data_IF_914661896427
#
_entry.id   IF_914661896427
#
_cell.length_a   1.000
_cell.length_b   1.000
_cell.length_c   1.000
_cell.angle_alpha   90.00
_cell.angle_beta   90.00
_cell.angle_gamma   90.00
#
_symmetry.space_group_name_H-M   'P 1'
#
loop_
_entity.id
_entity.type
_entity.pdbx_description
1 polymer ?
#
# COMPACT_ATOMS: atom_id res chain seq x y z
N UNK A 1 -14.59 -51.89 18.45
CA UNK A 1 -14.48 -52.67 19.79
C UNK A 1 -15.72 -54.09 19.79
N UNK A 2 -14.59 -55.42 19.21
CA UNK A 2 -15.67 -56.41 20.45
C UNK A 2 -15.68 -56.38 21.53
N UNK A 3 -16.92 -57.14 21.84
CA UNK A 3 -17.28 -57.48 23.43
C UNK A 3 -16.32 -58.45 23.99
N UNK A 4 -15.39 -59.10 23.31
CA UNK A 4 -14.36 -60.26 23.83
C UNK A 4 -12.94 -59.17 23.22
N UNK A 5 -12.61 -58.17 23.77
CA UNK A 5 -11.53 -57.17 23.41
C UNK A 5 -10.23 -57.62 22.72
N UNK A 6 -11.01 -58.14 21.41
CA UNK A 6 -10.17 -58.06 20.30
C UNK A 6 -10.30 -56.48 19.44
N UNK A 7 -9.14 -56.08 19.23
CA UNK A 7 -9.02 -54.87 18.08
C UNK A 7 -8.54 -55.41 16.61
N UNK A 8 -9.67 -55.09 15.59
CA UNK A 8 -9.66 -55.50 14.38
C UNK A 8 -9.66 -53.87 13.86
N UNK A 9 -8.33 -53.68 12.88
CA UNK A 9 -8.13 -52.40 12.05
C UNK A 9 -8.87 -53.40 10.50
N UNK A 10 -9.59 -51.84 10.12
CA UNK A 10 -10.18 -51.86 9.34
C UNK A 10 -9.75 -50.96 8.34
N UNK A 11 -9.27 -51.49 6.90
CA UNK A 11 -8.59 -50.46 6.07
C UNK A 11 -9.75 -49.85 5.35
N UNK A 12 -9.76 -48.16 5.67
CA UNK A 12 -10.97 -47.18 5.00
C UNK A 12 -10.16 -46.16 4.10
N UNK A 13 -10.57 -46.73 2.59
CA UNK A 13 -9.94 -46.13 1.56
C UNK A 13 -10.99 -45.10 1.17
N UNK A 14 -11.04 -44.15 1.12
CA UNK A 14 -11.92 -43.04 0.54
C UNK A 14 -11.43 -41.62 0.25
N UNK A 15 -11.99 -42.03 -0.76
CA UNK A 15 -12.07 -40.24 -1.18
C UNK A 15 -13.84 -38.99 -1.22
N UNK A 16 -13.16 -38.08 -0.69
CA UNK A 16 -14.36 -36.65 -1.01
C UNK A 16 -14.27 -35.86 -1.93
N UNK A 17 -15.09 -35.04 -2.75
CA UNK A 17 -14.84 -34.15 -3.38
C UNK A 17 -16.37 -33.19 -3.22
N UNK A 18 -16.61 -32.27 -3.12
CA UNK A 18 -17.32 -31.25 -2.52
C UNK A 18 -17.16 -30.13 -3.55
N UNK A 19 -18.69 -29.67 -4.34
CA UNK A 19 -19.07 -28.26 -4.89
C UNK A 19 -19.88 -27.57 -4.25
N UNK A 20 -19.89 -26.17 -4.10
CA UNK A 20 -20.62 -25.25 -3.15
C UNK A 20 -20.03 -23.84 -3.74
N UNK A 21 -21.54 -23.05 -4.20
CA UNK A 21 -22.20 -22.14 -4.87
C UNK A 21 -22.61 -21.39 -3.19
N UNK A 22 -21.80 -20.09 -2.66
CA UNK A 22 -23.09 -19.33 -2.57
C UNK A 22 -23.19 -17.82 -2.34
N UNK A 23 -24.19 -16.92 -1.92
CA UNK A 23 -24.09 -15.72 -2.32
C UNK A 23 -24.89 -15.51 -1.15
N UNK A 24 -24.04 -14.29 -0.18
CA UNK A 24 -24.16 -13.62 0.79
C UNK A 24 -24.46 -12.37 0.74
N UNK A 25 -25.36 -11.86 1.46
CA UNK A 25 -25.90 -10.45 1.76
C UNK A 25 -25.78 -9.94 3.50
N UNK A 26 -25.08 -9.09 3.52
CA UNK A 26 -24.81 -8.59 4.93
C UNK A 26 -25.64 -7.89 4.79
N UNK A 27 -26.82 -7.49 6.35
CA UNK A 27 -27.34 -6.67 6.74
C UNK A 27 -26.93 -5.56 7.70
N UNK A 28 -26.29 -4.92 6.88
CA UNK A 28 -25.66 -3.66 7.78
C UNK A 28 -26.37 -3.06 9.35
N UNK A 29 -27.60 -2.77 8.85
CA UNK A 29 -28.38 -2.29 10.36
C UNK A 29 -28.79 -3.09 11.30
N UNK A 30 -28.66 -4.26 10.95
CA UNK A 30 -29.07 -5.54 12.36
C UNK A 30 -27.61 -6.14 12.72
N UNK A 31 -26.67 -6.22 11.68
CA UNK A 31 -25.54 -6.87 12.13
C UNK A 31 -25.51 -8.11 11.43
N UNK A 32 -26.92 -8.86 10.85
CA UNK A 32 -26.94 -10.27 10.53
C UNK A 32 -26.54 -10.24 9.27
N UNK A 33 -26.58 -11.64 8.66
CA UNK A 33 -26.09 -12.40 7.09
C UNK A 33 -27.64 -13.32 6.86
N UNK A 34 -27.29 -12.98 5.36
CA UNK A 34 -28.58 -13.92 4.81
C UNK A 34 -28.02 -14.37 3.84
N UNK A 35 -27.76 -15.75 3.66
CA UNK A 35 -26.64 -17.11 2.62
C UNK A 35 -27.78 -17.22 1.93
N UNK A 36 -27.50 -17.37 0.27
CA UNK A 36 -28.30 -18.58 -0.59
C UNK A 36 -27.16 -19.46 -0.80
N UNK A 37 -27.26 -20.72 -0.57
CA UNK A 37 -26.06 -21.84 -0.68
C UNK A 37 -26.71 -22.47 -1.57
N UNK A 38 -25.78 -23.44 -2.81
CA UNK A 38 -26.07 -24.95 -3.30
C UNK A 38 -24.92 -25.56 -2.59
N UNK A 39 -24.72 -26.76 -2.27
CA UNK A 39 -23.88 -28.09 -2.12
C UNK A 39 -24.24 -29.37 -2.69
N UNK A 40 -23.31 -29.48 -3.37
CA UNK A 40 -23.24 -31.08 -3.65
C UNK A 40 -21.71 -32.18 -3.13
N UNK A 41 -22.13 -32.89 -2.58
CA UNK A 41 -21.03 -33.63 -2.14
C UNK A 41 -20.79 -35.08 -2.46
N UNK A 42 -19.42 -35.65 -2.85
CA UNK A 42 -19.78 -36.96 -3.34
C UNK A 42 -18.38 -37.78 -2.98
N UNK A 43 -18.89 -39.17 -2.29
CA UNK A 43 -18.10 -39.67 -1.36
C UNK A 43 -17.91 -41.05 -2.02
N UNK A 44 -16.75 -41.56 -2.21
CA UNK A 44 -16.33 -42.86 -2.88
C UNK A 44 -15.84 -43.50 -1.42
N UNK A 45 -16.13 -44.59 -1.28
CA UNK A 45 -15.64 -46.19 -0.30
C UNK A 45 -15.38 -47.03 -0.72
N UNK A 46 -14.07 -46.93 -1.20
CA UNK A 46 -13.22 -47.56 -2.12
C UNK A 46 -13.01 -49.45 -1.06
N UNK A 47 -13.00 -49.12 -0.02
CA UNK A 47 -13.31 -50.52 1.04
C UNK A 47 -14.48 -50.89 0.77
N UNK A 48 -15.56 -50.70 0.87
CA UNK A 48 -16.97 -50.84 0.53
C UNK A 48 -17.24 -50.73 -0.93
N UNK A 49 -17.25 -50.73 -1.92
CA UNK A 49 -17.30 -50.67 -3.36
C UNK A 49 -18.79 -49.16 -3.13
N UNK A 50 -18.81 -47.92 -2.39
CA UNK A 50 -19.80 -47.69 -2.23
C UNK A 50 -19.93 -46.38 -2.51
N UNK A 51 -20.53 -45.58 -3.54
CA UNK A 51 -20.62 -44.15 -3.91
C UNK A 51 -21.69 -43.79 -3.33
N UNK A 52 -21.25 -41.81 -2.32
CA UNK A 52 -22.83 -41.75 -1.83
C UNK A 52 -22.75 -39.95 -2.04
N UNK A 53 -23.98 -39.83 -3.00
CA UNK A 53 -23.49 -38.38 -3.11
C UNK A 53 -24.39 -37.58 -1.86
N UNK A 54 -24.56 -36.50 -1.59
CA UNK A 54 -25.28 -35.49 -0.74
C UNK A 54 -25.65 -34.38 -1.58
N UNK A 55 -26.76 -33.92 -1.64
CA UNK A 55 -26.92 -32.35 -2.55
C UNK A 55 -27.71 -31.72 -1.59
N UNK A 56 -27.25 -30.61 -1.63
CA UNK A 56 -28.43 -29.23 -1.32
C UNK A 56 -28.62 -28.58 -2.38
N UNK A 57 -29.37 -28.55 -2.46
CA UNK A 57 -29.64 -27.65 -4.23
C UNK A 57 -29.80 -26.48 -3.96
N UNK A 58 -30.82 -26.14 -2.67
CA UNK A 58 -30.92 -24.83 -2.57
C UNK A 58 -30.97 -24.87 -0.55
N UNK A 59 -30.63 -23.98 0.00
CA UNK A 59 -30.41 -23.67 1.53
C UNK A 59 -30.19 -22.15 1.88
N UNK A 60 -31.37 -21.84 2.49
CA UNK A 60 -31.68 -20.15 2.66
C UNK A 60 -30.95 -20.20 4.06
N UNK A 61 -29.95 -19.46 4.43
CA UNK A 61 -29.80 -19.49 5.94
C UNK A 61 -29.75 -17.95 6.45
N UNK A 62 -30.54 -17.75 7.36
CA UNK A 62 -30.69 -16.55 7.75
C UNK A 62 -29.64 -16.48 9.50
N UNK A 63 -28.33 -15.93 9.92
CA UNK A 63 -27.54 -15.61 11.24
C UNK A 63 -28.06 -13.94 11.43
N UNK A 64 -28.61 -13.88 12.53
CA UNK A 64 -28.97 -12.70 13.36
C UNK A 64 -27.95 -12.73 14.73
N UNK A 65 -26.88 -11.74 14.86
CA UNK A 65 -26.50 -11.01 16.05
C UNK A 65 -27.38 -10.26 17.11
N UNK A 66 -28.14 -10.96 18.06
CA UNK A 66 -29.00 -10.55 18.79
C UNK A 66 -28.20 -9.50 19.38
N UNK A 67 -27.12 -9.39 20.30
CA UNK A 67 -26.35 -9.06 21.00
C UNK A 67 -25.41 -9.42 20.90
N UNK A 68 -23.95 -8.64 20.08
CA UNK A 68 -22.86 -8.92 20.03
C UNK A 68 -22.79 -7.67 19.11
N UNK A 69 -21.17 -7.40 18.92
CA UNK A 69 -20.71 -6.46 18.07
C UNK A 69 -21.19 -6.01 16.68
N UNK A 70 -21.43 -5.15 16.00
CA UNK A 70 -22.14 -5.27 15.12
C UNK A 70 -20.51 -4.15 14.17
N UNK A 71 -19.62 -4.84 13.63
CA UNK A 71 -18.58 -4.53 12.75
C UNK A 71 -19.02 -3.95 11.99
N UNK A 72 -19.93 -4.04 10.96
CA UNK A 72 -20.54 -3.21 9.34
C UNK A 72 -20.94 -2.02 9.83
N UNK A 73 -21.41 -1.96 11.10
CA UNK A 73 -22.15 -0.56 11.53
C UNK A 73 -20.81 0.31 11.76
N UNK A 74 -20.18 0.12 12.12
CA UNK A 74 -18.64 0.72 12.28
C UNK A 74 -17.67 1.07 11.04
N UNK A 75 -17.42 -0.55 10.13
CA UNK A 75 -17.01 -0.02 8.96
C UNK A 75 -17.93 1.09 7.66
N UNK A 76 -19.28 1.34 8.22
CA UNK A 76 -20.24 2.02 7.36
C UNK A 76 -19.76 3.50 7.48
N UNK A 77 -19.27 3.72 9.07
CA UNK A 77 -18.99 4.93 9.51
C UNK A 77 -17.05 5.19 8.78
N UNK A 78 -16.34 4.64 8.84
CA UNK A 78 -14.56 4.23 8.72
C UNK A 78 -14.53 4.49 7.04
N UNK A 79 -14.81 3.91 6.15
CA UNK A 79 -14.52 3.33 4.72
C UNK A 79 -14.73 4.94 4.20
N UNK A 80 -15.79 5.67 4.59
CA UNK A 80 -15.76 7.27 3.80
C UNK A 80 -15.03 8.08 4.36
N UNK A 81 -14.55 7.82 4.98
CA UNK A 81 -13.49 8.56 6.21
C UNK A 81 -12.35 8.01 5.28
N UNK A 82 -11.78 7.43 5.09
CA UNK A 82 -10.41 6.28 5.00
C UNK A 82 -10.42 6.34 2.92
N UNK A 83 -11.58 6.75 2.40
CA UNK A 83 -11.43 7.17 0.92
C UNK A 83 -11.28 8.25 0.84
N UNK A 84 -12.08 9.41 1.77
CA UNK A 84 -11.07 10.85 1.28
C UNK A 84 -9.70 10.88 1.89
N UNK A 85 -9.35 10.40 3.08
CA UNK A 85 -8.06 10.63 3.36
C UNK A 85 -6.94 9.92 2.39
N UNK A 86 -7.07 8.70 1.56
CA UNK A 86 -6.60 8.07 0.22
C UNK A 86 -6.87 9.22 -0.62
N UNK A 87 -7.51 9.55 -0.83
CA UNK A 87 -7.52 11.15 -1.97
C UNK A 87 -6.47 11.99 -1.85
N UNK A 88 -7.04 12.48 -0.26
CA UNK A 88 -5.92 13.18 0.38
C UNK A 88 -4.32 13.27 -0.06
N UNK A 89 -4.07 11.81 0.62
CA UNK A 89 -2.82 11.10 0.73
C UNK A 89 -2.22 11.06 -0.84
N UNK A 90 -2.99 10.66 -1.72
CA UNK A 90 -2.37 10.90 -3.18
C UNK A 90 -2.52 12.31 -3.84
N UNK A 91 -2.86 13.45 -3.62
CA UNK A 91 -2.99 14.87 -3.88
C UNK A 91 -1.38 15.59 -3.29
N UNK A 92 -1.31 15.18 -1.73
CA UNK A 92 0.33 15.45 -1.28
C UNK A 92 0.81 14.52 -1.89
N UNK A 93 0.76 13.28 -2.41
CA UNK A 93 1.97 12.56 -2.99
C UNK A 93 2.17 13.13 -3.95
N UNK A 94 1.35 13.61 -5.16
CA UNK A 94 1.19 14.30 -6.09
C UNK A 94 2.12 15.51 -6.07
N UNK A 95 1.81 16.37 -4.67
CA UNK A 95 2.19 17.92 -4.69
C UNK A 95 4.25 17.52 -3.81
N UNK A 96 4.29 16.40 -3.45
CA UNK A 96 5.47 16.17 -3.08
C UNK A 96 6.58 15.86 -4.09
N UNK A 97 6.02 15.09 -5.30
CA UNK A 97 6.55 14.69 -6.47
C UNK A 97 7.39 15.98 -7.06
N UNK A 98 6.16 16.94 -7.00
CA UNK A 98 6.34 18.05 -7.51
C UNK A 98 7.42 18.79 -7.24
N UNK A 99 7.24 18.98 -5.96
CA UNK A 99 8.45 19.38 -5.10
C UNK A 99 10.00 19.04 -4.86
N UNK A 100 9.82 17.86 -5.22
CA UNK A 100 10.95 17.08 -5.21
C UNK A 100 11.82 17.12 -7.03
N UNK A 101 10.59 17.23 -7.82
CA UNK A 101 11.64 17.76 -8.97
C UNK A 101 12.07 19.19 -9.25
N UNK A 102 11.36 20.25 -8.74
CA UNK A 102 11.50 21.44 -8.07
C UNK A 102 13.00 21.26 -7.61
N UNK A 103 13.36 20.92 -6.46
CA UNK A 103 14.58 20.29 -5.82
C UNK A 103 15.80 20.12 -6.47
N UNK A 104 15.62 18.89 -7.56
CA UNK A 104 16.63 18.57 -8.61
C UNK A 104 17.02 19.10 -9.91
N UNK A 105 15.94 20.09 -10.14
CA UNK A 105 16.15 21.00 -10.98
C UNK A 105 17.19 22.11 -10.66
N UNK A 106 16.73 22.58 -9.60
CA UNK A 106 17.67 24.08 -8.95
C UNK A 106 18.85 23.04 -8.31
N UNK A 107 19.20 21.80 -7.94
CA UNK A 107 20.05 21.39 -8.10
C UNK A 107 21.41 21.07 -8.84
N UNK A 108 20.48 20.80 -10.43
CA UNK A 108 21.59 21.06 -11.40
C UNK A 108 21.52 22.78 -11.76
N UNK A 109 21.11 23.25 -11.99
CA UNK A 109 20.67 24.71 -12.26
C UNK A 109 22.19 25.27 -11.73
N UNK A 110 22.22 25.16 -10.09
CA UNK A 110 23.14 25.31 -9.34
C UNK A 110 24.30 24.92 -9.83
N UNK A 111 24.89 23.18 -9.63
CA UNK A 111 25.70 22.81 -10.47
C UNK A 111 26.18 22.77 -11.84
N UNK A 112 25.81 23.59 -12.76
CA UNK A 112 25.80 23.89 -14.24
C UNK A 112 26.52 25.90 -13.76
N UNK A 113 25.82 26.29 -13.33
CA UNK A 113 26.39 27.80 -12.80
C UNK A 113 27.99 27.74 -12.01
N UNK A 114 28.24 26.30 -11.02
CA UNK A 114 29.30 25.99 -10.28
C UNK A 114 30.43 26.04 -11.86
N UNK A 115 29.80 25.09 -12.13
CA UNK A 115 30.97 24.74 -13.46
C UNK A 115 31.29 25.68 -14.62
N UNK A 116 30.24 26.42 -14.97
CA UNK A 116 30.62 27.26 -16.05
C UNK A 116 31.42 28.42 -15.18
N UNK A 117 31.00 28.77 -13.74
CA UNK A 117 32.30 29.66 -13.34
C UNK A 117 33.77 29.10 -13.48
N UNK A 118 33.54 27.72 -13.13
CA UNK A 118 34.99 26.88 -12.85
C UNK A 118 35.69 26.87 -13.97
N UNK A 119 35.04 26.82 -14.85
CA UNK A 119 35.69 27.37 -16.77
C UNK A 119 36.17 28.05 -16.92
N UNK A 120 35.62 29.16 -16.34
CA UNK A 120 35.89 30.67 -16.83
C UNK A 120 36.98 31.05 -15.48
N UNK A 121 37.29 30.48 -14.45
CA UNK A 121 38.06 30.61 -13.59
C UNK A 121 39.51 30.10 -13.97
N UNK A 122 39.71 29.02 -14.45
CA UNK A 122 40.61 28.01 -14.82
C UNK A 122 41.31 29.09 -16.31
N UNK A 123 40.47 29.35 -17.43
CA UNK A 123 40.66 30.42 -18.09
C UNK A 123 41.47 31.44 -17.78
N UNK A 124 40.98 32.22 -16.77
CA UNK A 124 41.85 33.31 -16.38
C UNK A 124 42.95 32.79 -15.78
N UNK A 125 43.25 32.10 -14.61
CA UNK A 125 44.24 31.79 -14.38
C UNK A 125 45.40 31.23 -15.89
N UNK A 126 44.84 30.34 -16.39
CA UNK A 126 46.07 29.81 -17.41
C UNK A 126 46.44 31.23 -18.36
N UNK A 127 45.83 32.45 -18.30
CA UNK A 127 45.69 33.23 -18.94
C UNK A 127 46.72 34.29 -18.04
N UNK A 128 46.73 33.91 -16.44
CA UNK A 128 47.86 34.97 -15.80
C UNK A 128 49.29 34.15 -15.58
N UNK A 129 49.16 32.55 -16.23
CA UNK A 129 50.47 31.92 -16.11
C UNK A 129 51.04 32.10 -17.52
N UNK A 130 50.18 32.51 -18.44
CA UNK A 130 50.91 32.84 -19.48
C UNK A 130 51.25 34.00 -20.05
N UNK A 131 51.44 35.38 -19.02
CA UNK A 131 51.58 36.35 -18.79
C UNK A 131 52.92 36.40 -17.79
N UNK A 132 52.62 35.55 -16.88
CA UNK A 132 53.49 35.67 -15.57
C UNK A 132 55.12 34.76 -16.66
N UNK A 133 54.64 34.23 -17.14
CA UNK A 133 56.00 33.50 -18.30
C UNK A 133 56.42 33.82 -19.14
N UNK A 134 55.86 35.00 -19.76
CA UNK A 134 56.49 35.75 -20.64
C UNK A 134 57.11 37.03 -19.31
N UNK A 135 56.71 37.09 -18.69
CA UNK A 135 57.51 38.25 -17.89
C UNK A 135 58.77 37.25 -17.39
N UNK A 136 58.95 36.54 -17.00
CA UNK A 136 60.22 35.74 -16.59
C UNK A 136 60.71 35.59 -17.42
N UNK A 137 60.99 35.31 -19.06
CA UNK A 137 61.38 35.60 -19.98
C UNK A 137 62.55 36.94 -19.87
N UNK A 138 61.67 38.05 -19.11
CA UNK A 138 62.32 39.26 -19.41
C UNK A 138 63.10 39.65 -17.97
N UNK A 139 63.20 38.58 -16.99
CA UNK A 139 63.32 38.46 -15.71
C UNK A 139 62.98 39.33 -14.38
N UNK A 140 61.82 39.78 -14.98
CA UNK A 140 60.59 40.56 -14.07
C UNK A 140 60.05 39.81 -13.08
N UNK A 141 59.81 38.38 -13.54
CA UNK A 141 58.81 37.32 -12.28
C UNK A 141 59.78 35.96 -11.93
N UNK A 142 59.80 35.83 -10.69
CA UNK A 142 61.11 34.56 -10.20
C UNK A 142 59.84 33.19 -10.56
N UNK A 143 61.45 32.15 -10.71
CA UNK A 143 60.93 30.87 -11.06
C UNK A 143 59.92 30.55 -9.90
N UNK A 144 59.76 30.67 -8.58
CA UNK A 144 59.11 30.21 -7.86
C UNK A 144 57.22 30.82 -7.90
N UNK A 145 57.72 32.35 -8.34
CA UNK A 145 55.79 32.87 -8.80
C UNK A 145 55.52 31.84 -10.07
N UNK A 146 56.23 31.43 -10.97
CA UNK A 146 55.57 30.42 -12.30
C UNK A 146 55.04 29.30 -11.53
N UNK A 147 56.29 28.73 -10.86
CA UNK A 147 55.64 27.19 -10.33
C UNK A 147 54.11 27.26 -9.76
N UNK A 148 54.19 28.38 -8.47
CA UNK A 148 52.59 28.80 -7.80
C UNK A 148 51.76 29.49 -8.91
N UNK A 149 51.71 29.97 -9.95
CA UNK A 149 50.56 30.41 -11.14
C UNK A 149 50.54 28.81 -11.73
N UNK A 150 51.50 27.71 -12.12
CA UNK A 150 51.44 26.46 -12.30
C UNK A 150 50.61 25.54 -11.83
N UNK A 151 50.52 25.37 -10.81
CA UNK A 151 50.07 24.91 -9.71
C UNK A 151 48.66 25.35 -9.59
N UNK A 152 48.55 26.51 -9.10
CA UNK A 152 47.17 27.21 -9.69
C UNK A 152 46.15 26.94 -10.88
N UNK A 153 46.65 26.73 -11.95
CA UNK A 153 46.18 26.16 -13.18
C UNK A 153 46.35 24.26 -13.12
N UNK A 154 46.58 24.14 -11.95
CA UNK A 154 46.63 22.62 -12.23
C UNK A 154 45.33 22.13 -11.15
N UNK A 155 45.40 23.20 -10.01
CA UNK A 155 44.16 22.99 -9.32
C UNK A 155 42.88 23.54 -9.78
N UNK A 156 42.81 24.74 -10.79
CA UNK A 156 41.60 25.04 -11.41
C UNK A 156 41.23 23.64 -12.27
N UNK A 157 42.10 23.00 -13.06
CA UNK A 157 41.86 21.77 -13.74
C UNK A 157 41.50 20.62 -13.12
N UNK A 158 41.78 20.73 -11.75
CA UNK A 158 40.86 19.44 -10.42
C UNK A 158 39.65 19.94 -10.66
N UNK A 159 39.57 21.55 -10.27
CA UNK A 159 38.04 21.52 -9.67
C UNK A 159 37.10 21.84 -11.02
N UNK A 160 37.79 21.97 -12.26
CA UNK A 160 36.78 21.73 -13.21
C UNK A 160 35.96 20.39 -13.36
N UNK A 161 37.55 19.52 -13.29
CA UNK A 161 36.58 17.81 -13.58
C UNK A 161 35.55 17.48 -12.58
N UNK A 162 36.32 18.33 -11.17
CA UNK A 162 35.02 17.86 -9.68
C UNK A 162 33.75 18.30 -10.30
N UNK A 163 33.80 19.62 -10.44
CA UNK A 163 32.41 20.53 -11.03
C UNK A 163 31.56 19.73 -12.00
N UNK A 164 32.22 19.19 -13.18
CA UNK A 164 31.26 18.32 -14.21
C UNK A 164 31.34 16.85 -13.86
N UNK A 165 31.88 16.27 -12.51
CA UNK A 165 31.39 15.53 -12.07
C UNK A 165 30.11 15.61 -11.54
N UNK A 166 29.88 16.77 -10.85
CA UNK A 166 28.97 17.26 -9.79
C UNK A 166 27.92 17.08 -10.77
N UNK A 167 28.38 18.07 -11.75
CA UNK A 167 27.17 18.39 -12.56
C UNK A 167 26.78 16.92 -13.49
N UNK A 168 27.03 16.23 -13.83
CA UNK A 168 26.70 15.00 -14.54
C UNK A 168 26.04 14.05 -13.18
N UNK A 169 26.68 14.09 -12.18
CA UNK A 169 25.47 13.18 -10.82
C UNK A 169 24.11 14.12 -10.87
N UNK A 170 24.09 15.65 -10.77
CA UNK A 170 23.22 15.94 -10.50
C UNK A 170 21.98 16.02 -11.80
N UNK A 171 22.58 15.99 -13.13
CA UNK A 171 21.90 15.71 -13.87
C UNK A 171 21.20 14.51 -13.94
N UNK A 172 21.78 13.30 -13.39
CA UNK A 172 21.65 11.51 -13.34
C UNK A 172 20.40 11.57 -12.95
N UNK A 173 20.24 12.38 -11.49
CA UNK A 173 19.46 12.02 -10.58
C UNK A 173 18.22 12.58 -10.65
N UNK A 174 17.86 14.24 -11.07
CA UNK A 174 17.29 14.58 -11.95
C UNK A 174 16.38 14.06 -13.16
N UNK A 175 17.12 13.32 -14.36
CA UNK A 175 16.40 12.64 -15.28
C UNK A 175 16.10 11.30 -15.46
N UNK A 176 17.07 10.47 -14.12
CA UNK A 176 16.49 9.16 -13.76
C UNK A 176 15.20 9.21 -12.77
N UNK A 177 15.30 10.07 -12.18
CA UNK A 177 13.69 10.78 -11.36
C UNK A 177 13.01 10.90 -12.13
N UNK A 178 13.08 11.46 -13.10
CA UNK A 178 11.57 11.60 -14.35
C UNK A 178 11.96 10.50 -15.51
N UNK A 179 12.41 9.41 -15.41
CA UNK A 179 12.47 8.49 -16.18
C UNK A 179 12.73 8.71 -17.95
N UNK A 180 13.76 9.60 -17.45
CA UNK A 180 14.37 10.00 -19.16
C UNK A 180 15.75 9.32 -19.18
N UNK A 181 15.14 8.80 -20.83
CA UNK A 181 17.40 8.52 -20.99
C UNK A 181 17.96 8.54 -21.41
N UNK A 182 17.57 10.16 -22.38
CA UNK A 182 18.36 11.03 -23.06
C UNK A 182 18.64 12.66 -22.24
N UNK A 183 19.75 13.00 -21.68
CA UNK A 183 19.84 13.83 -21.17
C UNK A 183 20.83 14.53 -21.18
N UNK A 184 22.19 13.74 -21.47
CA UNK A 184 23.55 14.31 -21.74
C UNK A 184 23.76 15.86 -22.02
N UNK A 185 23.24 16.36 -23.39
CA UNK A 185 22.89 17.58 -24.12
C UNK A 185 22.24 18.38 -23.52
N UNK A 186 21.05 18.14 -22.37
CA UNK A 186 20.20 18.88 -22.17
C UNK A 186 20.58 20.55 -21.14
N UNK A 187 20.61 21.41 -21.92
CA UNK A 187 21.23 22.71 -20.66
C UNK A 187 19.43 23.24 -19.88
N UNK A 188 19.61 23.10 -18.54
CA UNK A 188 18.44 24.04 -17.99
C UNK A 188 18.69 25.29 -18.09
N UNK A 189 17.40 25.84 -17.98
CA UNK A 189 17.41 27.68 -18.28
C UNK A 189 16.80 28.09 -17.03
N UNK A 190 17.02 28.96 -16.28
CA UNK A 190 16.62 29.72 -15.03
C UNK A 190 15.03 30.15 -15.30
N UNK A 191 14.01 29.99 -15.09
CA UNK A 191 12.75 30.70 -14.22
C UNK A 191 13.09 32.09 -14.71
N UNK A 192 12.81 32.77 -15.62
CA UNK A 192 12.62 34.48 -15.75
C UNK A 192 11.71 35.13 -14.75
N UNK A 193 10.75 34.30 -14.69
CA UNK A 193 9.61 35.25 -13.61
C UNK A 193 9.51 34.13 -12.00
N UNK A 194 10.11 35.50 -11.14
CA UNK A 194 9.43 34.62 -9.72
C UNK A 194 8.30 35.44 -9.20
N UNK A 195 7.51 34.47 -8.73
CA UNK A 195 6.36 35.33 -8.11
C UNK A 195 6.60 36.03 -6.93
N UNK A 196 6.03 37.06 -6.52
CA UNK A 196 6.48 38.26 -5.49
C UNK A 196 4.99 38.04 -4.84
N UNK A 197 4.27 36.94 -4.33
CA UNK A 197 3.19 36.59 -3.84
C UNK A 197 3.53 36.58 -2.37
N UNK A 198 2.86 37.75 -1.16
CA UNK A 198 3.08 37.55 -0.09
C UNK A 198 1.64 36.35 0.38
N UNK A 199 2.30 35.37 1.04
CA UNK A 199 1.47 34.40 2.02
C UNK A 199 1.23 34.65 3.30
N UNK A 200 -0.25 34.95 3.53
CA UNK A 200 -0.20 34.90 4.75
C UNK A 200 0.02 33.54 5.21
N UNK A 201 0.55 33.57 6.92
CA UNK A 201 0.76 32.39 7.16
C UNK A 201 -0.80 31.66 7.74
N UNK A 202 -1.41 32.53 8.39
CA UNK A 202 -2.81 31.97 8.65
C UNK A 202 -3.54 31.24 7.79
N UNK A 203 -3.76 31.91 6.61
CA UNK A 203 -4.24 31.12 5.85
C UNK A 203 -3.64 29.90 5.33
N UNK A 204 -1.81 29.86 5.08
CA UNK A 204 -1.67 28.70 5.01
C UNK A 204 -1.54 27.18 5.88
N UNK A 205 -1.79 27.80 7.63
CA UNK A 205 -1.56 27.02 8.40
C UNK A 205 -3.59 26.45 8.08
N UNK A 206 -4.46 27.04 7.87
CA UNK A 206 -6.04 26.48 7.57
C UNK A 206 -5.85 25.72 6.33
N UNK A 207 -5.62 26.27 5.50
CA UNK A 207 -5.52 25.02 3.80
C UNK A 207 -4.83 24.22 4.73
N UNK A 208 -3.92 24.10 5.50
CA UNK A 208 -2.76 22.63 5.62
C UNK A 208 -3.66 21.69 6.53
N UNK A 209 -4.37 22.36 7.05
CA UNK A 209 -5.15 21.78 8.67
C UNK A 209 -6.66 21.02 7.34
N UNK A 210 -7.15 21.77 6.67
CA UNK A 210 -8.16 21.72 5.95
C UNK A 210 -7.86 20.31 4.82
N UNK A 211 -6.86 20.27 4.23
CA UNK A 211 -5.95 19.69 3.12
C UNK A 211 -5.16 18.30 3.77
N UNK A 212 -5.03 18.34 5.33
CA UNK A 212 -4.13 17.01 5.62
C UNK A 212 -4.79 15.79 5.77
N UNK A 213 -4.07 14.84 4.96
CA UNK A 213 -4.71 13.78 5.38
C UNK A 213 -3.95 12.92 6.28
N UNK A 214 -3.52 13.65 7.32
CA UNK A 214 -2.85 13.32 8.28
C UNK A 214 -3.66 13.40 9.78
N UNK A 215 -4.27 14.59 9.37
CA UNK A 215 -5.77 15.01 10.01
C UNK A 215 -7.10 14.01 10.17
N UNK A 216 -7.34 13.74 9.03
CA UNK A 216 -8.23 12.70 8.68
C UNK A 216 -7.32 11.74 9.37
N UNK A 217 -6.66 11.60 9.18
CA UNK A 217 -5.98 9.52 9.65
C UNK A 217 -6.36 10.25 10.89
N UNK A 218 -5.71 11.34 11.96
CA UNK A 218 -6.28 11.00 13.37
C UNK A 218 -7.75 10.83 14.16
N UNK A 219 -8.70 11.53 12.81
CA UNK A 219 -10.19 10.97 13.48
C UNK A 219 -10.23 9.51 13.16
N UNK A 220 -9.72 9.26 11.97
CA UNK A 220 -10.33 7.69 11.70
C UNK A 220 -9.60 6.93 12.75
N UNK A 221 -8.45 6.90 13.32
CA UNK A 221 -7.88 6.38 14.70
C UNK A 221 -8.34 6.43 15.77
N UNK A 222 -8.80 7.88 16.09
CA UNK A 222 -9.99 7.90 17.17
C UNK A 222 -11.16 7.02 16.67
N UNK A 223 -11.71 7.15 15.85
CA UNK A 223 -12.83 6.17 15.73
C UNK A 223 -12.89 4.81 15.59
N UNK A 224 -11.47 4.29 15.39
CA UNK A 224 -10.80 3.04 15.40
C UNK A 224 -10.74 2.51 16.88
N UNK A 225 -10.29 3.15 17.64
CA UNK A 225 -10.06 3.24 19.20
C UNK A 225 -11.30 2.98 19.97
N UNK A 226 -12.02 4.14 19.33
CA UNK A 226 -13.95 3.80 19.97
C UNK A 226 -14.31 2.59 19.62
N UNK A 227 -13.99 1.99 18.17
CA UNK A 227 -14.52 1.09 18.35
C UNK A 227 -14.01 -0.66 18.81
N UNK A 228 -12.49 -0.30 18.86
CA UNK A 228 -12.10 -1.31 19.66
C UNK A 228 -12.49 -1.43 21.02
N UNK A 229 -12.86 -0.33 21.58
CA UNK A 229 -13.65 -0.10 23.09
C UNK A 229 -15.05 -0.93 23.14
N UNK A 230 -15.70 -0.82 21.81
CA UNK A 230 -17.50 -0.84 22.14
C UNK A 230 -16.92 -2.51 21.54
N UNK A 231 -16.17 -3.02 20.42
CA UNK A 231 -15.78 -4.45 20.64
C UNK A 231 -15.65 -5.00 21.62
N UNK A 232 -14.42 -4.75 22.92
CA UNK A 232 -14.07 -5.15 23.88
C UNK A 232 -15.00 -5.22 25.07
N UNK A 233 -16.36 -4.47 25.22
CA UNK A 233 -17.26 -4.20 25.74
C UNK A 233 -18.29 -4.99 25.58
N UNK A 234 -18.71 -5.35 24.19
CA UNK A 234 -19.62 -6.25 23.42
C UNK A 234 -19.27 -7.96 23.85
N UNK A 235 -17.52 -7.98 24.00
CA UNK A 235 -17.14 -9.31 24.16
C UNK A 235 -17.40 -9.57 25.47
N UNK A 236 -17.19 -8.97 26.33
CA UNK A 236 -16.94 -9.17 27.84
C UNK A 236 -18.38 -9.48 28.10
N UNK A 237 -19.82 -9.37 27.34
CA UNK A 237 -20.93 -9.40 28.25
C UNK A 237 -21.87 -10.73 27.06
N UNK A 238 -23.13 -11.09 27.31
CA UNK A 238 -23.48 -12.22 27.30
C UNK A 238 -23.78 -12.02 25.70
N UNK A 239 -23.17 -12.69 24.99
CA UNK A 239 -23.33 -12.82 23.34
C UNK A 239 -24.72 -13.78 22.90
N UNK A 240 -25.76 -13.25 22.21
CA UNK A 240 -26.66 -14.11 21.95
C UNK A 240 -26.60 -14.02 20.40
N UNK A 241 -26.85 -15.33 19.90
CA UNK A 241 -27.05 -15.52 18.03
C UNK A 241 -28.38 -16.01 18.02
N UNK A 242 -29.22 -15.89 16.80
CA UNK A 242 -30.54 -16.45 16.01
C UNK A 242 -29.64 -16.95 14.36
N UNK A 243 -30.09 -18.13 14.48
CA UNK A 243 -29.57 -18.74 13.48
C UNK A 243 -30.64 -19.43 13.02
N UNK A 244 -31.19 -19.45 11.55
CA UNK A 244 -32.33 -20.14 10.67
C UNK A 244 -31.77 -20.39 9.71
N UNK A 245 -32.39 -21.73 9.51
CA UNK A 245 -31.86 -22.44 7.88
C UNK A 245 -33.10 -23.25 6.90
N UNK A 246 -33.43 -22.57 5.94
CA UNK A 246 -34.64 -23.78 5.46
C UNK A 246 -34.07 -24.06 4.14
N UNK A 247 -34.01 -24.92 3.68
CA UNK A 247 -33.50 -25.84 2.34
C UNK A 247 -34.00 -27.41 2.15
N UNK A 248 -33.39 -27.81 1.06
CA UNK A 248 -34.14 -29.04 0.90
C UNK A 248 -32.20 -29.87 0.71
N UNK A 249 -32.68 -31.17 1.24
CA UNK A 249 -30.92 -32.12 1.24
C UNK A 249 -31.75 -33.28 0.70
N UNK A 250 -30.99 -34.47 -0.18
CA UNK A 250 -30.96 -35.69 -0.14
C UNK A 250 -29.41 -36.43 -0.34
N UNK A 251 -29.28 -37.56 0.07
CA UNK A 251 -28.50 -38.33 -0.45
C UNK A 251 -28.79 -39.61 -0.75
N UNK A 252 -28.39 -39.70 -1.54
CA UNK A 252 -28.32 -41.25 -2.59
C UNK A 252 -27.07 -41.43 -3.03
N UNK A 253 -27.22 -43.34 -3.88
CA UNK A 253 -25.99 -43.84 -4.25
C UNK A 253 -25.78 -43.44 -5.84
N UNK A 254 -26.39 -42.26 -6.73
CA UNK A 254 -26.32 -41.80 -7.65
C UNK A 254 -26.80 -40.27 -7.71
N UNK A 255 -26.40 -39.66 -8.40
CA UNK A 255 -25.85 -38.10 -8.81
C UNK A 255 -27.61 -37.56 -9.36
N UNK A 256 -27.74 -38.51 -9.53
CA UNK A 256 -29.42 -38.33 -10.97
C UNK A 256 -30.74 -38.53 -9.22
N UNK A 257 -30.12 -39.79 -8.62
CA UNK A 257 -31.02 -39.73 -7.29
C UNK A 257 -30.76 -38.88 -5.80
N UNK A 258 -29.52 -38.40 -5.77
CA UNK A 258 -29.22 -37.13 -4.99
C UNK A 258 -30.43 -35.60 -5.43
N UNK A 259 -30.74 -35.29 -6.53
CA UNK A 259 -31.53 -34.54 -6.97
C UNK A 259 -33.37 -34.91 -7.25
N UNK A 260 -33.50 -35.74 -6.92
CA UNK A 260 -35.04 -36.72 -7.06
C UNK A 260 -35.42 -36.83 -5.71
N UNK A 261 -36.47 -35.99 -5.70
CA UNK A 261 -37.22 -36.47 -4.15
C UNK A 261 -36.21 -35.82 -2.90
N UNK A 262 -36.52 -34.93 -3.39
CA UNK A 262 -35.53 -33.76 -2.22
C UNK A 262 -36.48 -34.05 -0.95
N UNK A 263 -35.68 -33.91 0.08
CA UNK A 263 -36.51 -33.52 1.75
C UNK A 263 -36.54 -32.05 2.38
N UNK A 264 -37.40 -31.84 2.86
CA UNK A 264 -37.53 -30.82 3.42
C UNK A 264 -36.12 -30.69 4.52
N UNK A 265 -35.59 -29.64 4.73
CA UNK A 265 -35.17 -29.42 6.06
C UNK A 265 -34.89 -28.03 6.79
N UNK A 266 -35.46 -27.79 7.74
CA UNK A 266 -36.06 -26.49 8.38
C UNK A 266 -34.87 -26.71 10.15
N UNK A 267 -34.36 -25.56 10.16
CA UNK A 267 -33.39 -25.42 11.50
C UNK A 267 -33.71 -24.16 11.69
N UNK A 268 -33.92 -24.40 13.26
CA UNK A 268 -34.06 -22.74 14.25
C UNK A 268 -33.08 -22.88 15.13
N UNK A 269 -32.42 -21.86 15.36
CA UNK A 269 -31.08 -22.27 16.65
C UNK A 269 -31.12 -20.88 17.38
N UNK A 270 -30.91 -20.99 18.30
CA UNK A 270 -30.83 -19.52 19.59
C UNK A 270 -29.37 -20.51 20.11
N UNK A 271 -28.16 -19.47 20.44
CA UNK A 271 -27.18 -19.86 20.99
C UNK A 271 -26.87 -18.68 21.63
N UNK A 272 -26.55 -18.86 23.16
CA UNK A 272 -26.39 -18.39 24.31
C UNK A 272 -25.03 -18.56 24.70
N UNK A 273 -24.02 -17.69 25.02
CA UNK A 273 -22.90 -17.56 25.19
C UNK A 273 -22.22 -16.34 26.32
N UNK A 274 -21.84 -16.81 27.56
CA UNK A 274 -21.02 -16.07 28.52
C UNK A 274 -20.10 -16.08 28.56
N UNK A 275 -18.61 -15.10 28.62
CA UNK A 275 -17.51 -15.39 29.08
C UNK A 275 -17.08 -15.55 30.65
N UNK A 276 -16.79 -16.16 31.33
CA UNK A 276 -17.12 -16.48 32.82
C UNK A 276 -15.58 -16.08 33.31
N UNK A 277 -14.50 -16.00 32.75
CA UNK A 277 -13.30 -15.33 32.70
C UNK A 277 -12.97 -14.29 31.85
N UNK A 278 -12.22 -13.62 32.11
CA UNK A 278 -11.24 -12.72 31.10
C UNK A 278 -9.73 -12.50 31.17
#
# INVERSE_FOLDING_TARGET
NFDDGRISYVENNSMSNSVSLSIDQNIVALGGKLSVQSYLYKLDQYSYDKTTYNSRPIRLSYTQPLRAFNSLKWQKKTEPLKYEQAKRAYLEAMENVGIQVVNLFFNVLSAQSVYKQSVANKKDREYLYEIAKKRHELGTVTKSEILQLELSVLNADVEVANNLLNLDNCKFSLFSYLRMADYKDIELLPPYTISDKAIAVNDVVERALDNSSHNMQQQISILEARKSLAQAKANKGLQMQLSSEIGFNRTAETLKGAYSGLKDNEIIGLSVSLPIFD
#
